data_IF_162327578988
#
_entry.id   IF_162327578988
#
_cell.length_a   1.000
_cell.length_b   1.000
_cell.length_c   1.000
_cell.angle_alpha   90.00
_cell.angle_beta   90.00
_cell.angle_gamma   90.00
#
_symmetry.space_group_name_H-M   'P 1'
#
loop_
_entity.id
_entity.type
_entity.pdbx_description
1 polymer ?
#
# COMPACT_ATOMS: atom_id res chain seq x y z
N UNK A 1 5.69 3.74 60.03
CA UNK A 1 4.42 4.02 59.24
C UNK A 1 5.39 4.52 57.63
N UNK A 2 4.89 3.72 56.96
CA UNK A 2 4.92 4.31 55.92
C UNK A 2 6.46 4.50 54.89
N UNK A 3 7.02 3.60 54.35
CA UNK A 3 8.35 3.40 53.07
C UNK A 3 7.77 2.97 51.80
N UNK A 4 6.40 2.17 51.78
CA UNK A 4 5.70 1.15 50.65
C UNK A 4 5.26 2.09 49.68
N UNK A 5 5.23 3.26 49.44
CA UNK A 5 4.36 3.70 48.78
C UNK A 5 5.36 4.55 47.36
N UNK A 6 6.23 4.59 47.59
CA UNK A 6 7.13 5.28 46.33
C UNK A 6 7.91 4.16 45.29
N UNK A 7 8.20 3.56 45.33
CA UNK A 7 8.73 2.01 44.55
C UNK A 7 8.02 1.74 43.53
N UNK A 8 6.06 1.98 43.83
CA UNK A 8 5.49 1.43 42.82
C UNK A 8 4.68 2.20 41.34
N UNK A 9 5.37 3.54 41.95
CA UNK A 9 5.18 4.65 40.48
C UNK A 9 6.23 4.86 39.89
N UNK A 10 7.66 4.76 40.39
CA UNK A 10 8.55 4.65 39.51
C UNK A 10 8.09 3.59 38.53
N UNK A 11 7.77 2.32 38.39
CA UNK A 11 7.74 1.16 37.55
C UNK A 11 6.16 1.58 36.45
N UNK A 12 5.77 2.03 36.58
CA UNK A 12 4.90 2.64 35.65
C UNK A 12 5.23 3.84 35.04
N UNK A 13 6.26 4.55 35.31
CA UNK A 13 6.57 5.92 34.89
C UNK A 13 7.97 5.18 33.51
N UNK A 14 7.90 3.99 33.65
CA UNK A 14 9.18 4.07 32.72
C UNK A 14 8.20 2.76 31.40
N UNK A 15 7.25 2.31 31.90
CA UNK A 15 6.07 2.11 30.97
C UNK A 15 5.44 3.15 29.41
N UNK A 16 5.49 4.01 30.26
CA UNK A 16 5.12 5.31 29.39
C UNK A 16 5.79 6.10 28.20
N UNK A 17 7.57 5.12 28.43
CA UNK A 17 8.59 6.08 27.36
C UNK A 17 8.66 5.30 26.29
N UNK A 18 7.37 4.31 26.20
CA UNK A 18 7.73 3.74 24.25
C UNK A 18 7.74 5.18 23.49
N UNK A 19 8.83 5.69 23.34
CA UNK A 19 8.88 6.71 22.53
C UNK A 19 7.93 6.32 21.11
N UNK A 20 7.28 7.37 20.24
CA UNK A 20 6.58 7.00 19.36
C UNK A 20 7.90 6.68 18.52
N UNK A 21 7.96 5.31 17.98
CA UNK A 21 8.85 4.49 17.55
C UNK A 21 8.19 5.29 15.46
N UNK A 22 8.99 6.14 15.46
CA UNK A 22 8.66 6.49 13.80
C UNK A 22 8.26 5.15 12.88
N UNK A 23 7.07 4.96 12.25
CA UNK A 23 6.56 4.06 11.41
C UNK A 23 7.30 4.01 10.69
N UNK A 24 8.03 2.56 10.54
CA UNK A 24 8.92 2.64 8.94
C UNK A 24 8.11 2.74 8.09
N UNK A 25 8.70 3.08 6.87
CA UNK A 25 8.47 3.51 5.43
C UNK A 25 9.28 2.73 4.65
N UNK A 26 8.26 2.66 3.27
CA UNK A 26 8.92 2.08 1.92
C UNK A 26 8.58 2.84 1.06
N UNK A 27 9.64 2.59 0.13
CA UNK A 27 9.74 3.52 -1.33
C UNK A 27 9.64 1.99 -2.06
N UNK A 28 9.10 1.72 -3.13
CA UNK A 28 9.01 0.54 -4.22
C UNK A 28 9.42 1.63 -5.65
N UNK A 29 10.35 1.38 -6.06
CA UNK A 29 10.46 1.97 -7.71
C UNK A 29 10.50 1.24 -8.53
N UNK A 30 9.66 1.12 -9.26
CA UNK A 30 9.38 -0.41 -10.42
C UNK A 30 10.11 0.90 -12.02
N UNK A 31 10.46 2.44 -11.79
CA UNK A 31 10.41 2.72 -13.53
C UNK A 31 11.92 2.62 -13.13
N UNK A 32 12.42 3.25 -12.23
CA UNK A 32 14.29 3.85 -12.13
C UNK A 32 15.06 2.73 -12.07
N UNK A 33 14.20 1.34 -10.97
CA UNK A 33 15.03 0.01 -11.05
C UNK A 33 14.16 -1.10 -11.84
N UNK A 34 13.53 -0.92 -12.38
CA UNK A 34 12.35 -1.89 -13.30
C UNK A 34 12.77 -2.93 -14.16
N UNK A 35 12.24 -3.56 -14.87
CA UNK A 35 12.53 -5.07 -15.42
C UNK A 35 13.48 -4.66 -16.81
N UNK A 36 13.72 -5.57 -17.50
CA UNK A 36 14.48 -5.74 -18.70
C UNK A 36 13.35 -4.80 -20.14
N UNK A 37 13.87 -4.61 -21.08
CA UNK A 37 13.75 -3.78 -21.66
C UNK A 37 12.28 -4.49 -22.58
N UNK A 38 11.61 -5.85 -22.33
CA UNK A 38 10.47 -6.68 -22.52
C UNK A 38 10.26 -7.24 -21.35
N UNK A 39 8.82 -7.56 -21.55
CA UNK A 39 7.93 -7.26 -20.45
C UNK A 39 8.30 -9.09 -20.09
N UNK A 40 8.84 -8.63 -18.73
CA UNK A 40 8.81 -10.50 -18.05
C UNK A 40 7.64 -10.86 -17.60
N UNK A 41 7.15 -11.55 -17.59
CA UNK A 41 5.65 -12.11 -17.43
C UNK A 41 6.00 -13.25 -16.00
N UNK A 42 4.56 -12.78 -15.10
CA UNK A 42 4.96 -13.98 -13.93
C UNK A 42 3.65 -14.09 -13.16
N UNK A 43 3.63 -15.06 -12.48
CA UNK A 43 1.79 -14.69 -11.70
C UNK A 43 1.85 -13.94 -10.42
N UNK A 44 3.35 -13.82 -10.06
CA UNK A 44 3.49 -12.67 -9.07
C UNK A 44 4.89 -12.15 -9.03
N UNK A 45 4.97 -10.99 -8.15
CA UNK A 45 6.06 -10.08 -7.99
C UNK A 45 6.39 -9.92 -5.99
N UNK A 46 7.55 -10.12 -5.95
CA UNK A 46 7.40 -9.95 -4.51
C UNK A 46 8.83 -9.26 -4.15
N UNK A 47 8.56 -8.03 -3.25
CA UNK A 47 9.33 -7.13 -3.14
C UNK A 47 9.41 -6.72 -1.65
N UNK A 48 10.88 -6.35 -0.61
CA UNK A 48 10.68 -6.02 0.60
C UNK A 48 11.60 -5.03 0.75
N UNK A 49 11.08 -3.70 1.67
CA UNK A 49 12.02 -2.34 1.45
C UNK A 49 11.71 -2.65 3.00
N UNK A 50 12.55 -1.83 4.35
CA UNK A 50 12.51 -1.28 5.58
C UNK A 50 11.82 -2.13 6.68
N UNK A 51 11.09 -3.67 6.14
CA UNK A 51 10.87 -5.29 6.72
C UNK A 51 9.28 -5.19 6.40
N UNK A 52 8.86 -4.08 5.52
CA UNK A 52 7.45 -4.09 4.44
C UNK A 52 7.98 -5.09 3.59
N UNK A 53 6.97 -6.45 3.58
CA UNK A 53 7.04 -6.91 2.22
C UNK A 53 5.76 -6.31 1.55
N UNK A 54 5.99 -6.47 -0.14
CA UNK A 54 4.42 -6.27 -0.93
C UNK A 54 4.47 -7.45 -1.46
N UNK A 55 3.39 -7.97 -2.06
CA UNK A 55 3.64 -8.74 -2.82
C UNK A 55 2.24 -8.26 -4.33
N UNK A 56 2.31 -8.33 -5.78
CA UNK A 56 1.61 -7.66 -6.58
C UNK A 56 1.35 -9.25 -7.97
N UNK A 57 0.24 -8.88 -7.44
CA UNK A 57 -0.74 -10.12 -8.52
C UNK A 57 -1.97 -10.04 -9.40
N UNK A 58 -1.90 -10.64 -10.70
CA UNK A 58 -2.80 -9.51 -11.33
C UNK A 58 -4.40 -9.98 -11.15
N UNK A 59 -4.82 -9.08 -11.64
CA UNK A 59 -6.51 -9.45 -11.44
C UNK A 59 -7.11 -9.31 -12.63
N UNK A 60 -7.89 -10.27 -13.02
CA UNK A 60 -8.63 -9.88 -14.75
C UNK A 60 -9.81 -11.23 -14.32
N UNK A 61 -10.47 -10.34 -15.67
CA UNK A 61 -11.36 -11.66 -16.07
C UNK A 61 -10.76 -12.96 -16.94
N UNK A 62 -9.45 -12.82 -17.49
CA UNK A 62 -9.00 -14.02 -18.18
C UNK A 62 -7.57 -14.13 -16.98
N UNK A 63 -8.09 -15.66 -16.64
CA UNK A 63 -7.92 -16.79 -16.01
C UNK A 63 -6.05 -16.79 -16.14
N UNK A 64 -5.61 -16.80 -16.85
CA UNK A 64 -4.49 -16.74 -17.80
C UNK A 64 -3.69 -15.55 -17.55
N UNK A 65 -3.95 -14.14 -16.76
CA UNK A 65 -3.36 -13.27 -16.74
C UNK A 65 -2.39 -13.60 -15.98
N UNK A 66 -1.34 -12.62 -16.36
CA UNK A 66 0.23 -12.48 -15.49
C UNK A 66 0.44 -10.94 -15.59
N UNK A 67 1.10 -10.64 -14.29
CA UNK A 67 2.48 -9.73 -13.82
C UNK A 67 3.00 -9.36 -15.09
N UNK A 68 3.28 -8.13 -15.88
CA UNK A 68 4.03 -7.89 -16.48
C UNK A 68 5.00 -6.63 -16.46
N UNK A 69 6.31 -6.85 -15.91
CA UNK A 69 7.10 -6.45 -15.38
C UNK A 69 8.22 -5.97 -16.69
N UNK A 70 8.71 -4.58 -16.79
CA UNK A 70 9.41 -3.56 -17.63
C UNK A 70 10.00 -2.35 -17.13
N UNK A 71 10.95 -2.23 -17.67
CA UNK A 71 11.70 -0.51 -17.43
C UNK A 71 10.89 0.51 -17.30
N UNK A 72 9.87 0.27 -17.60
CA UNK A 72 9.01 1.87 -17.49
C UNK A 72 7.87 1.39 -16.49
N UNK A 73 7.79 0.09 -15.58
CA UNK A 73 7.21 -0.05 -14.75
C UNK A 73 6.05 -2.07 -14.41
N UNK A 74 5.50 -1.74 -13.99
CA UNK A 74 4.12 -3.14 -13.48
C UNK A 74 2.89 -2.60 -14.46
N UNK A 75 2.92 -3.70 -15.32
CA UNK A 75 1.48 -3.89 -15.91
C UNK A 75 0.94 -4.77 -15.66
N UNK A 76 -0.05 -5.68 -16.81
CA UNK A 76 -0.86 -6.98 -17.07
C UNK A 76 -0.86 -7.37 -18.42
N UNK A 77 -0.52 -8.64 -18.64
CA UNK A 77 -1.12 -9.26 -19.43
C UNK A 77 -2.12 -10.07 -19.18
N UNK A 78 -3.25 -9.64 -19.91
CA UNK A 78 -4.50 -10.45 -20.12
C UNK A 78 -4.71 -10.88 -21.60
N UNK A 79 -3.54 -10.85 -22.81
CA UNK A 79 -4.07 -11.30 -24.05
C UNK A 79 -2.57 -11.36 -25.03
N UNK A 80 -2.49 -11.78 -26.21
CA UNK A 80 -1.58 -12.31 -27.15
C UNK A 80 -1.08 -10.46 -27.60
N UNK A 81 -2.47 -9.62 -27.65
CA UNK A 81 -1.82 -8.42 -28.36
C UNK A 81 -1.66 -7.09 -27.66
N UNK A 82 -2.01 -7.28 -26.64
CA UNK A 82 -2.40 -5.94 -25.66
C UNK A 82 -0.66 -5.56 -25.33
N UNK A 83 -0.75 -4.28 -24.97
CA UNK A 83 0.82 -4.04 -24.36
C UNK A 83 1.00 -4.46 -23.55
N UNK A 84 0.53 -4.86 -22.72
CA UNK A 84 0.74 -5.53 -21.16
C UNK A 84 0.56 -3.81 -19.79
N UNK A 85 -0.49 -3.37 -20.16
CA UNK A 85 -0.53 -2.15 -19.62
C UNK A 85 -1.82 -2.36 -18.61
N UNK A 86 -1.80 -1.84 -17.50
CA UNK A 86 -3.25 -1.42 -16.82
C UNK A 86 -3.72 -1.15 -17.74
N UNK A 87 -5.20 -1.88 -18.45
CA UNK A 87 -6.13 -1.07 -18.87
C UNK A 87 -7.19 -0.99 -19.20
N UNK A 88 -8.53 -0.21 -19.25
CA UNK A 88 -9.89 -0.19 -19.53
C UNK A 88 -9.63 -0.24 -20.89
N UNK A 89 -10.23 -1.13 -21.87
CA UNK A 89 -10.54 -1.69 -23.41
C UNK A 89 -11.86 -0.87 -23.31
N UNK A 90 -12.24 -0.45 -24.33
CA UNK A 90 -13.59 0.00 -24.59
C UNK A 90 -14.69 -1.34 -24.51
N UNK A 91 -14.31 -2.70 -24.76
CA UNK A 91 -14.96 -3.45 -24.06
C UNK A 91 -14.85 -3.98 -22.73
N UNK A 92 -14.24 -3.82 -22.11
CA UNK A 92 -13.74 -4.32 -21.00
C UNK A 92 -13.74 -2.94 -19.87
N UNK A 93 -14.66 -2.61 -19.44
CA UNK A 93 -14.87 -1.80 -18.25
C UNK A 93 -15.69 -2.45 -17.04
N UNK A 94 -15.06 -2.29 -15.87
CA UNK A 94 -13.92 -1.72 -15.60
C UNK A 94 -13.18 -2.65 -15.53
N UNK A 95 -11.85 -2.16 -15.90
CA UNK A 95 -10.18 -2.55 -16.60
C UNK A 95 -9.73 -3.83 -15.53
N UNK A 96 -8.42 -3.87 -15.98
CA UNK A 96 -7.36 -5.24 -15.66
C UNK A 96 -6.71 -4.24 -14.29
N UNK A 97 -6.60 -5.10 -13.13
CA UNK A 97 -6.47 -4.50 -11.80
C UNK A 97 -4.96 -5.04 -11.32
N UNK A 98 -4.15 -5.01 -10.39
CA UNK A 98 -3.07 -5.13 -9.67
C UNK A 98 -3.52 -5.43 -8.28
N UNK A 99 -3.80 -6.64 -7.49
CA UNK A 99 -3.56 -6.54 -6.23
C UNK A 99 -2.48 -6.45 -5.70
N UNK A 100 -2.20 -5.34 -4.78
CA UNK A 100 -0.85 -5.38 -4.16
C UNK A 100 -1.29 -5.52 -2.32
N UNK A 101 -0.82 -6.45 -2.04
CA UNK A 101 -0.80 -7.43 -0.72
C UNK A 101 0.31 -7.22 -0.19
N UNK A 102 0.27 -6.56 1.25
CA UNK A 102 1.41 -6.34 1.69
C UNK A 102 1.70 -7.24 2.99
N UNK A 103 2.69 -7.42 3.74
CA UNK A 103 2.61 -8.55 4.71
C UNK A 103 1.82 -7.80 6.48
N UNK A 104 2.08 -6.68 6.35
CA UNK A 104 1.67 -6.05 7.33
C UNK A 104 -0.03 -5.08 7.12
N UNK A 105 -0.34 -4.52 7.67
CA UNK A 105 -1.11 -3.19 7.44
C UNK A 105 -0.38 -1.84 6.99
N UNK A 106 -0.67 -1.11 6.29
CA UNK A 106 0.04 0.02 5.73
C UNK A 106 -1.08 1.76 5.11
N UNK A 107 -0.28 2.59 5.57
CA UNK A 107 -0.64 3.63 4.95
C UNK A 107 -0.23 3.92 2.91
N UNK A 108 -0.96 3.71 2.44
CA UNK A 108 -0.44 4.18 1.07
C UNK A 108 -0.55 5.68 1.26
N UNK A 109 0.81 6.17 0.82
CA UNK A 109 0.87 7.49 1.16
C UNK A 109 1.35 7.85 -0.57
N UNK A 110 1.84 7.54 -1.39
CA UNK A 110 1.47 8.05 -2.66
C UNK A 110 1.55 6.52 -3.52
N UNK A 111 1.14 6.72 -4.62
CA UNK A 111 0.80 5.87 -6.01
C UNK A 111 1.75 6.69 -7.28
N UNK A 112 2.56 6.13 -8.05
CA UNK A 112 3.07 6.69 -9.19
C UNK A 112 2.62 6.01 -10.72
N UNK A 113 2.31 6.17 -11.52
CA UNK A 113 2.19 5.51 -12.83
C UNK A 113 3.19 6.11 -14.19
N UNK A 114 3.64 5.42 -15.12
CA UNK A 114 4.15 5.96 -15.92
C UNK A 114 3.24 5.40 -17.30
N UNK A 115 3.57 6.40 -18.36
CA UNK A 115 2.55 6.70 -19.52
C UNK A 115 1.14 6.97 -18.95
N UNK A 116 0.79 7.64 -17.85
CA UNK A 116 -0.33 8.18 -17.73
C UNK A 116 -0.41 9.43 -18.19
N UNK A 117 -1.63 9.66 -19.40
CA UNK A 117 -2.16 11.03 -19.93
C UNK A 117 -2.99 11.38 -19.21
N UNK A 118 -3.04 12.42 -18.15
CA UNK A 118 -3.11 13.32 -17.30
C UNK A 118 -3.40 14.63 -17.75
N UNK A 119 -2.54 15.30 -19.00
CA UNK A 119 -2.09 16.85 -18.35
C UNK A 119 -2.75 17.53 -19.69
N UNK A 120 -3.18 17.32 -20.41
CA UNK A 120 -3.28 18.45 -21.90
C UNK A 120 -4.81 18.29 -22.90
N UNK A 121 -5.42 17.26 -22.92
CA UNK A 121 -6.25 17.23 -23.64
C UNK A 121 -7.51 16.70 -23.43
N UNK A 122 -7.07 16.57 -21.96
CA UNK A 122 -8.54 15.92 -20.82
C UNK A 122 -7.91 14.57 -20.64
N UNK A 123 -7.85 14.28 -19.08
CA UNK A 123 -7.52 13.35 -18.46
C UNK A 123 -8.12 11.43 -19.06
N UNK A 124 -7.88 11.11 -20.20
CA UNK A 124 -7.51 9.93 -20.27
C UNK A 124 -7.79 8.99 -20.05
N UNK A 125 -6.23 8.93 -18.42
CA UNK A 125 -6.57 8.37 -18.16
C UNK A 125 -7.10 8.11 -16.72
N UNK A 126 -7.62 7.55 -16.14
CA UNK A 126 -8.25 7.08 -14.89
C UNK A 126 -8.07 5.71 -14.52
N UNK A 127 -8.08 5.99 -12.93
CA UNK A 127 -7.75 4.72 -11.85
C UNK A 127 -8.89 4.85 -10.96
N UNK A 128 -8.55 3.41 -10.29
CA UNK A 128 -9.15 3.53 -8.88
C UNK A 128 -8.34 2.42 -8.02
N UNK A 129 -8.20 3.13 -6.71
CA UNK A 129 -7.96 2.56 -5.54
C UNK A 129 -9.04 1.62 -4.41
N UNK A 130 -9.06 0.32 -4.78
CA UNK A 130 -9.75 -0.18 -3.88
C UNK A 130 -9.70 -0.83 -2.13
N UNK A 131 -9.75 -0.85 -1.00
CA UNK A 131 -9.31 -1.15 0.49
C UNK A 131 -10.21 -1.39 0.81
N UNK A 132 -10.16 -2.14 1.97
CA UNK A 132 -11.89 -2.68 2.79
C UNK A 132 -12.86 -2.29 2.66
N UNK A 133 -13.31 -2.93 1.34
CA UNK A 133 -14.73 -2.68 0.45
C UNK A 133 -14.72 -1.58 -0.08
N UNK A 134 -13.74 -0.55 0.03
CA UNK A 134 -13.90 0.82 -0.32
C UNK A 134 -13.51 1.25 -1.34
N UNK A 135 -14.03 1.60 -2.32
CA UNK A 135 -13.14 2.47 -3.41
C UNK A 135 -12.82 3.89 -3.85
N UNK A 136 -11.68 4.17 -4.33
CA UNK A 136 -11.36 5.76 -4.19
C UNK A 136 -10.49 6.10 -5.57
N UNK A 137 -11.66 6.99 -6.21
CA UNK A 137 -10.54 7.31 -7.53
C UNK A 137 -9.23 8.20 -6.76
N UNK A 138 -8.69 7.73 -8.25
CA UNK A 138 -7.34 8.94 -8.39
C UNK A 138 -7.97 10.15 -9.43
N UNK A 139 -7.86 11.24 -8.66
CA UNK A 139 -8.82 12.62 -8.93
C UNK A 139 -7.27 13.21 -9.73
N UNK A 140 -7.06 14.65 -10.47
CA UNK A 140 -6.32 15.12 -10.99
C UNK A 140 -5.48 15.94 -9.34
N UNK A 141 -6.43 16.15 -8.90
CA UNK A 141 -5.98 17.59 -7.98
C UNK A 141 -5.19 16.35 -6.54
N UNK A 142 -5.07 15.12 -7.19
CA UNK A 142 -4.44 14.28 -6.16
C UNK A 142 -2.86 14.08 -7.01
N UNK A 143 -2.69 14.24 -8.20
CA UNK A 143 -2.33 13.94 -9.58
C UNK A 143 -0.64 15.26 -8.97
N UNK A 144 0.39 15.19 -9.24
CA UNK A 144 1.45 16.50 -9.48
C UNK A 144 1.79 17.27 -10.90
N UNK A 145 1.10 16.34 -11.82
CA UNK A 145 1.42 16.81 -13.21
C UNK A 145 2.45 16.31 -13.89
N UNK A 146 3.26 15.04 -13.41
CA UNK A 146 4.87 14.92 -13.95
C UNK A 146 4.91 14.52 -15.81
N UNK A 147 6.13 14.11 -15.89
CA UNK A 147 6.08 14.47 -17.38
C UNK A 147 6.24 13.10 -17.85
N UNK A 148 6.99 11.90 -17.22
CA UNK A 148 7.22 10.59 -17.69
C UNK A 148 6.49 9.76 -16.61
N UNK A 149 6.43 10.27 -15.39
CA UNK A 149 5.37 9.64 -14.13
C UNK A 149 4.58 10.08 -13.43
N UNK A 150 3.66 9.93 -13.23
CA UNK A 150 2.30 10.72 -12.22
C UNK A 150 2.47 10.31 -11.06
N UNK A 151 2.62 11.16 -10.00
CA UNK A 151 2.59 10.88 -8.70
C UNK A 151 1.20 11.41 -8.35
N UNK A 152 0.42 10.45 -7.68
CA UNK A 152 -0.86 10.50 -6.90
C UNK A 152 -0.77 10.66 -5.32
N UNK A 153 -0.77 11.71 -4.86
CA UNK A 153 -0.77 11.71 -3.02
C UNK A 153 -1.95 11.47 -2.81
N UNK A 154 -1.75 10.71 -1.57
CA UNK A 154 -2.59 9.65 -1.03
C UNK A 154 -3.16 9.70 0.41
N UNK A 155 -1.94 10.68 1.07
CA UNK A 155 -1.37 10.50 2.72
C UNK A 155 -3.06 11.18 3.08
N UNK A 156 -3.97 10.13 4.35
CA UNK A 156 -5.28 10.46 4.67
C UNK A 156 -6.25 10.29 3.72
N UNK A 157 -6.45 9.66 2.62
CA UNK A 157 -6.89 9.66 1.69
C UNK A 157 -7.95 8.63 1.46
N UNK A 158 -7.16 7.41 1.76
CA UNK A 158 -7.20 5.83 1.71
C UNK A 158 -6.74 5.87 2.99
N UNK A 159 -7.48 4.99 3.46
CA UNK A 159 -7.14 4.48 5.31
C UNK A 159 -6.33 3.29 4.81
N UNK A 160 -5.68 2.91 6.28
CA UNK A 160 -4.28 1.84 6.47
C UNK A 160 -5.20 0.41 6.30
N UNK A 161 -4.48 -0.48 4.96
CA UNK A 161 -4.92 -1.65 4.83
C UNK A 161 -3.75 -2.79 4.31
N UNK A 162 -3.97 -3.64 4.68
CA UNK A 162 -3.62 -5.10 4.34
C UNK A 162 -3.26 -5.10 2.66
N UNK A 163 -4.23 -4.91 1.94
CA UNK A 163 -4.33 -5.04 0.44
C UNK A 163 -5.08 -4.28 -0.28
N UNK A 164 -5.02 -3.44 -1.00
CA UNK A 164 -5.02 -2.51 -2.50
C UNK A 164 -5.37 -3.25 -3.84
N UNK A 165 -6.31 -2.41 -4.18
CA UNK A 165 -6.54 -2.92 -5.79
C UNK A 165 -6.34 -1.87 -6.59
N UNK A 166 -5.40 -1.34 -7.14
CA UNK A 166 -5.01 -0.71 -8.17
C UNK A 166 -6.22 -0.83 -9.50
N UNK A 167 -6.80 -0.39 -9.86
CA UNK A 167 -7.94 -0.98 -10.84
C UNK A 167 -7.74 0.31 -12.21
N UNK A 168 -7.65 0.01 -13.78
CA UNK A 168 -7.83 0.99 -14.87
C UNK A 168 -9.08 1.51 -14.90
N UNK A 169 -9.65 2.93 -15.20
CA UNK A 169 -11.22 2.78 -15.02
C UNK A 169 -11.55 3.99 -16.82
N UNK A 170 -12.50 3.56 -17.14
CA UNK A 170 -12.76 4.47 -18.41
C UNK A 170 -11.95 3.63 -19.37
N UNK A 171 -12.84 4.42 -20.27
CA UNK A 171 -12.44 3.84 -21.32
C UNK A 171 -11.09 4.65 -21.97
N UNK A 172 -10.31 3.80 -23.09
CA UNK A 172 -8.81 3.74 -23.46
C UNK A 172 -7.72 4.15 -22.42
N UNK A 173 -7.83 4.06 -20.94
CA UNK A 173 -7.29 4.11 -20.19
C UNK A 173 -6.10 3.17 -20.36
N UNK A 174 -4.74 3.68 -20.22
CA UNK A 174 -3.53 2.20 -20.37
C UNK A 174 -2.07 3.37 -19.54
N UNK A 175 -2.34 2.30 -18.49
CA UNK A 175 -0.83 2.77 -18.13
C UNK A 175 0.21 1.81 -16.89
N UNK A 176 1.16 1.81 -16.48
CA UNK A 176 1.58 1.20 -15.57
C UNK A 176 2.34 1.38 -14.70
N UNK A 177 2.07 0.79 -13.39
CA UNK A 177 2.61 1.26 -11.80
C UNK A 177 4.21 1.04 -11.54
N UNK A 178 4.62 2.11 -11.81
CA UNK A 178 5.64 3.09 -11.64
C UNK A 178 6.35 3.12 -10.56
N UNK A 179 5.50 3.26 -9.22
CA UNK A 179 6.21 3.33 -7.68
C UNK A 179 4.92 3.48 -6.88
N UNK A 180 5.44 3.04 -5.34
CA UNK A 180 4.44 3.31 -4.56
C UNK A 180 5.53 3.67 -3.15
N UNK A 181 4.72 4.41 -2.57
CA UNK A 181 5.41 4.91 -1.06
C UNK A 181 4.52 4.76 0.36
N UNK A 182 4.58 3.64 0.93
CA UNK A 182 3.95 3.37 2.19
C UNK A 182 4.49 3.31 3.64
N UNK A 183 3.64 3.71 4.53
CA UNK A 183 4.50 3.57 5.58
C UNK A 183 3.43 2.76 6.42
N UNK A 184 4.39 1.58 7.60
CA UNK A 184 3.64 0.92 8.32
C UNK A 184 2.56 1.40 9.37
N UNK A 185 1.05 0.70 9.30
CA UNK A 185 -0.04 1.62 9.71
C UNK A 185 0.84 1.12 11.57
N UNK A 186 0.62 1.89 12.36
CA UNK A 186 1.06 2.02 13.63
C UNK A 186 -0.27 1.62 14.91
N UNK A 187 -0.76 0.36 15.03
CA UNK A 187 -1.74 0.62 16.01
C UNK A 187 -2.06 1.73 16.85
N UNK A 188 -3.21 2.13 16.79
CA UNK A 188 -4.05 3.54 17.60
C UNK A 188 -3.33 3.53 19.17
N UNK A 189 -2.99 4.60 19.64
CA UNK A 189 -2.81 4.33 20.82
C UNK A 189 -3.22 4.22 22.05
N UNK A 190 -5.17 4.11 21.77
CA UNK A 190 -5.74 3.16 22.64
C UNK A 190 -5.86 2.01 22.09
N UNK A 191 -5.11 1.18 20.84
CA UNK A 191 -5.06 -0.50 21.06
C UNK A 191 -3.62 -0.66 21.91
N UNK A 192 -2.62 0.25 21.67
CA UNK A 192 -1.32 0.24 22.52
C UNK A 192 -1.70 0.27 24.07
N UNK A 193 -2.72 1.01 24.53
CA UNK A 193 -3.10 0.94 25.69
C UNK A 193 -3.16 -0.03 26.37
N UNK A 194 -4.67 -0.47 26.07
CA UNK A 194 -5.43 -1.67 26.44
C UNK A 194 -4.26 -2.98 26.29
N UNK A 195 -3.88 -2.76 25.21
CA UNK A 195 -2.83 -3.96 24.94
C UNK A 195 -1.85 -3.77 26.38
N UNK A 196 -0.94 -2.56 26.60
CA UNK A 196 -0.26 -2.15 28.09
C UNK A 196 -0.78 -2.43 29.34
N UNK A 197 -2.57 -2.26 29.50
CA UNK A 197 -3.12 -2.19 30.57
C UNK A 197 -3.78 -3.75 30.76
N UNK A 198 -3.73 -4.45 29.43
CA UNK A 198 -4.35 -5.86 29.70
C UNK A 198 -2.68 -6.46 30.39
N UNK A 199 -1.73 -6.37 29.69
CA UNK A 199 -0.17 -6.69 30.11
C UNK A 199 -0.37 -6.77 31.93
N UNK A 200 -0.89 -5.13 31.92
CA UNK A 200 -0.48 -4.78 33.90
C UNK A 200 -1.70 -5.76 34.36
N UNK A 201 -3.02 -5.74 33.87
CA UNK A 201 -3.72 -6.63 34.88
C UNK A 201 -3.70 -8.13 34.64
N UNK A 202 -2.77 -8.71 33.92
CA UNK A 202 -2.23 -10.11 33.97
C UNK A 202 -1.00 -10.05 34.72
N UNK A 203 -0.14 -9.13 34.96
CA UNK A 203 1.03 -9.58 35.95
C UNK A 203 0.32 -9.55 37.44
N UNK A 204 -0.42 -8.29 37.56
CA UNK A 204 -1.08 -7.80 38.97
C UNK A 204 -1.83 -9.35 39.20
N UNK A 205 -2.74 -9.40 38.51
CA UNK A 205 -3.08 -11.09 39.46
C UNK A 205 -2.26 -12.18 39.75
N UNK A 206 -1.10 -12.54 38.62
CA UNK A 206 0.18 -13.11 38.73
C UNK A 206 0.58 -13.29 40.01
N UNK A 207 0.87 -11.57 40.29
CA UNK A 207 1.26 -11.23 41.82
C UNK A 207 0.87 -11.74 42.77
N UNK A 208 -1.13 -11.72 42.69
CA UNK A 208 -1.70 -12.05 44.00
C UNK A 208 -1.93 -13.60 44.26
N UNK A 209 -2.01 -14.13 43.24
CA UNK A 209 -1.50 -15.35 43.18
C UNK A 209 -0.35 -16.12 43.74
N UNK A 210 1.05 -15.60 43.86
CA UNK A 210 2.11 -15.81 44.88
C UNK A 210 2.15 -15.32 46.57
N UNK A 211 1.41 -14.42 46.81
CA UNK A 211 1.02 -14.30 48.03
C UNK A 211 -0.17 -14.97 48.52
#
# INVERSE_FOLDING_TARGET
MSKFIKSSLLAVATALSMGAHAAPTASYDFYSNGGGWVDSLTNSLNFTANGIGLTITPVSTNSDAKVAYRWDGIGLSAGFLEPNELNSSLLHTPGDALLLSFNQAVSLNSVAFSLWEGNSLGALDKATITTGGQTYALSASLNDGGFFVDTFGLTGVIPAGQFFVIQAQGDLSSFRLAGLNVTAAVPEASTTAMFVLGLAGVAAVVRRRKV
#
